data_IF_685134326021
#
_entry.id   IF_685134326021
#
_cell.length_a   1.000
_cell.length_b   1.000
_cell.length_c   1.000
_cell.angle_alpha   90.00
_cell.angle_beta   90.00
_cell.angle_gamma   90.00
#
_symmetry.space_group_name_H-M   'P 1'
#
loop_
_entity.id
_entity.type
_entity.pdbx_description
1 polymer ?
#
# COMPACT_ATOMS: atom_id res chain seq x y z
N UNK A 1 12.74 -1.52 7.52
CA UNK A 1 13.48 -0.18 7.10
C UNK A 1 15.05 -0.11 7.68
N UNK A 2 15.60 0.41 6.66
CA UNK A 2 17.17 0.60 6.91
C UNK A 2 17.36 1.42 8.01
N UNK A 3 16.46 2.57 8.27
CA UNK A 3 16.96 4.10 8.56
C UNK A 3 17.95 4.54 8.58
N UNK A 4 18.07 4.61 6.94
CA UNK A 4 18.86 5.84 6.71
C UNK A 4 19.07 6.82 7.18
N UNK A 5 18.09 7.55 7.16
CA UNK A 5 18.01 9.01 7.76
C UNK A 5 18.21 9.25 9.25
N UNK A 6 18.22 8.59 10.38
CA UNK A 6 18.61 8.06 11.58
C UNK A 6 20.07 7.79 11.39
N UNK A 7 21.04 7.44 10.41
CA UNK A 7 22.23 7.18 10.98
C UNK A 7 22.98 8.29 10.28
N UNK A 8 21.96 9.27 9.24
CA UNK A 8 23.27 9.88 8.46
C UNK A 8 22.98 11.19 9.25
N UNK A 9 21.38 11.39 10.62
CA UNK A 9 21.34 12.46 11.44
C UNK A 9 22.70 11.96 12.95
N UNK A 10 22.37 10.64 13.15
CA UNK A 10 23.36 10.42 14.38
C UNK A 10 24.80 10.93 13.73
N UNK A 11 25.47 10.87 12.48
CA UNK A 11 26.80 10.95 12.27
C UNK A 11 26.64 12.85 12.48
N UNK A 12 25.72 13.07 12.90
CA UNK A 12 25.97 14.73 12.63
C UNK A 12 25.43 15.63 11.68
N UNK A 13 24.99 15.14 10.09
CA UNK A 13 24.53 15.66 9.05
C UNK A 13 23.59 15.74 8.86
N UNK A 14 22.56 17.07 8.81
CA UNK A 14 21.28 17.44 8.29
C UNK A 14 21.14 16.49 7.14
N UNK A 15 19.89 15.72 7.73
CA UNK A 15 19.19 14.89 7.14
C UNK A 15 17.63 15.34 6.61
N UNK A 16 17.09 15.87 5.90
CA UNK A 16 15.46 16.02 5.63
C UNK A 16 14.87 14.23 5.17
N UNK A 17 13.56 13.92 5.47
CA UNK A 17 13.26 12.72 5.60
C UNK A 17 12.82 11.87 7.10
N UNK A 18 11.94 10.73 6.40
CA UNK A 18 11.03 10.27 7.70
C UNK A 18 12.76 9.50 8.44
N UNK A 19 12.51 9.31 9.64
CA UNK A 19 12.99 8.38 10.53
C UNK A 19 12.67 6.75 10.10
N UNK A 20 13.25 6.07 10.83
CA UNK A 20 13.05 4.00 10.49
C UNK A 20 11.55 4.03 10.74
N UNK A 21 10.82 4.83 12.04
CA UNK A 21 9.39 4.58 12.37
C UNK A 21 8.55 5.25 11.38
N UNK A 22 8.70 6.77 11.13
CA UNK A 22 8.17 7.38 10.05
C UNK A 22 8.31 6.17 8.92
N UNK A 23 8.76 5.99 8.12
CA UNK A 23 9.21 5.08 7.01
C UNK A 23 8.33 4.23 6.61
N UNK A 24 8.03 3.76 7.90
CA UNK A 24 7.25 2.13 8.13
C UNK A 24 5.63 3.07 7.13
N UNK A 25 5.54 3.60 7.31
CA UNK A 25 4.17 4.23 6.21
C UNK A 25 4.10 3.85 4.83
N UNK A 26 5.44 3.85 4.34
CA UNK A 26 5.63 3.44 3.04
C UNK A 26 5.63 2.05 3.00
N UNK A 27 6.62 1.66 3.75
CA UNK A 27 7.02 0.24 4.00
C UNK A 27 6.04 -1.02 4.39
N UNK A 28 4.97 -0.64 5.08
CA UNK A 28 3.89 -1.42 5.10
C UNK A 28 2.36 -0.91 4.92
N UNK A 29 2.12 -1.65 4.41
CA UNK A 29 0.46 -1.14 4.08
C UNK A 29 -0.30 -1.35 5.40
N UNK A 30 -0.33 -2.44 5.93
CA UNK A 30 -1.12 -2.70 7.39
C UNK A 30 -0.51 -1.55 8.58
N UNK A 31 0.76 -1.36 8.32
CA UNK A 31 1.06 -0.24 9.28
C UNK A 31 0.45 1.05 9.31
N UNK A 32 -0.04 1.63 7.77
CA UNK A 32 -0.47 3.07 7.57
C UNK A 32 -1.82 2.79 7.54
N UNK A 33 -2.74 1.38 7.23
CA UNK A 33 -3.82 1.36 7.88
C UNK A 33 -4.41 1.67 9.01
N UNK A 34 -3.44 1.01 10.19
CA UNK A 34 -3.49 1.14 11.65
C UNK A 34 -3.84 2.13 11.59
N UNK A 35 -2.78 3.33 11.12
CA UNK A 35 -2.04 4.65 11.64
C UNK A 35 -3.77 5.12 11.44
N UNK A 36 -4.09 4.88 10.19
CA UNK A 36 -5.12 6.16 10.07
C UNK A 36 -6.26 6.19 10.53
N UNK A 37 -6.60 4.51 11.02
CA UNK A 37 -7.47 3.94 11.87
C UNK A 37 -7.89 4.81 12.64
N UNK A 38 -6.91 4.67 13.41
CA UNK A 38 -6.18 5.19 14.81
C UNK A 38 -6.21 6.77 14.63
N UNK A 39 -6.32 7.15 13.54
CA UNK A 39 -5.89 8.79 13.11
C UNK A 39 -7.63 8.97 13.01
N UNK A 40 -8.59 8.44 12.99
CA UNK A 40 -9.77 8.96 12.33
C UNK A 40 -9.57 9.30 10.90
N UNK A 41 -8.81 8.84 9.70
CA UNK A 41 -8.02 9.38 8.50
C UNK A 41 -9.39 8.29 7.41
N UNK A 42 -10.11 8.88 7.25
CA UNK A 42 -10.56 7.66 5.80
C UNK A 42 -9.70 7.23 5.20
N UNK A 43 -10.73 5.51 5.21
CA UNK A 43 -9.44 4.62 3.97
C UNK A 43 -10.31 3.62 3.63
N UNK A 44 -9.81 2.98 2.93
CA UNK A 44 -10.75 1.78 2.11
C UNK A 44 -11.08 0.96 3.40
N UNK A 45 -12.09 0.20 3.47
CA UNK A 45 -12.43 -0.50 4.09
C UNK A 45 -11.40 -2.04 4.41
N UNK A 46 -10.93 -2.85 4.99
CA UNK A 46 -9.80 -3.78 5.24
C UNK A 46 -9.67 -4.90 5.80
N UNK A 47 -9.44 -5.76 5.24
CA UNK A 47 -8.80 -7.25 6.43
C UNK A 47 -7.34 -7.29 6.07
N UNK A 48 -6.79 -7.40 7.34
CA UNK A 48 -5.41 -8.20 7.41
C UNK A 48 -5.29 -9.78 7.92
N UNK A 49 -4.46 -10.58 6.96
CA UNK A 49 -4.50 -12.10 7.49
C UNK A 49 -2.94 -12.24 6.79
N UNK A 50 -2.20 -13.46 8.20
CA UNK A 50 -0.94 -13.77 7.98
C UNK A 50 -1.41 -15.78 7.54
N UNK A 51 -2.48 -15.54 7.28
CA UNK A 51 -2.86 -17.37 6.76
C UNK A 51 -4.01 -17.22 6.04
N UNK A 52 -3.38 -17.80 4.67
CA UNK A 52 -4.13 -18.00 3.54
C UNK A 52 -5.34 -18.51 3.57
N UNK A 53 -6.14 -19.40 4.67
CA UNK A 53 -7.27 -19.94 5.00
C UNK A 53 -7.74 -18.67 5.59
N UNK A 54 -7.33 -18.13 6.30
CA UNK A 54 -8.28 -17.05 6.89
C UNK A 54 -8.71 -15.82 6.33
N UNK A 55 -7.70 -15.43 4.78
CA UNK A 55 -7.60 -14.80 4.01
C UNK A 55 -8.57 -15.06 2.76
N UNK A 56 -8.76 -15.86 2.26
CA UNK A 56 -9.96 -17.24 1.99
C UNK A 56 -11.52 -17.03 2.13
N UNK A 57 -11.12 -17.40 3.60
CA UNK A 57 -12.43 -17.43 4.17
C UNK A 57 -13.02 -15.68 4.07
N UNK A 58 -12.31 -14.75 4.33
CA UNK A 58 -12.56 -13.33 4.08
C UNK A 58 -13.43 -12.94 2.72
N UNK A 59 -12.48 -13.34 2.08
CA UNK A 59 -12.84 -12.89 0.06
C UNK A 59 -13.51 -13.32 -0.02
N UNK A 60 -13.68 -14.72 -0.03
CA UNK A 60 -15.46 -15.52 -0.09
C UNK A 60 -16.67 -15.05 0.69
N UNK A 61 -16.26 -14.36 1.46
CA UNK A 61 -17.48 -13.40 2.59
C UNK A 61 -17.92 -12.04 1.78
N UNK A 62 -16.98 -11.49 1.67
CA UNK A 62 -17.13 -10.05 1.28
C UNK A 62 -17.57 -9.92 -0.17
N UNK A 63 -16.81 -11.59 -1.38
CA UNK A 63 -17.09 -11.20 -2.77
C UNK A 63 -16.30 -10.18 -3.28
N UNK A 64 -16.18 -10.07 -4.81
CA UNK A 64 -15.77 -9.02 -5.29
C UNK A 64 -16.67 -8.27 -5.67
N UNK A 65 -16.41 -6.88 -6.17
CA UNK A 65 -14.50 -6.59 -7.03
C UNK A 65 -13.99 -6.36 -5.40
N UNK A 66 -12.34 -6.66 -5.54
CA UNK A 66 -11.79 -6.35 -4.13
C UNK A 66 -10.10 -5.94 -4.86
N UNK A 67 -9.49 -5.53 -3.67
CA UNK A 67 -7.75 -5.37 -4.01
C UNK A 67 -6.77 -6.11 -2.96
N UNK A 68 -6.12 -6.87 -3.28
CA UNK A 68 -5.80 -8.02 -2.32
C UNK A 68 -4.07 -7.89 -2.66
N UNK A 69 -3.24 -7.53 -1.42
CA UNK A 69 -2.21 -6.48 -1.18
C UNK A 69 -1.18 -6.77 -0.45
N UNK A 70 0.14 -7.23 -1.06
CA UNK A 70 1.15 -8.40 -0.26
C UNK A 70 1.80 -6.88 1.10
N UNK A 71 2.04 -6.84 2.08
CA UNK A 71 2.28 -6.28 2.89
C UNK A 71 3.41 -5.31 2.89
N UNK A 72 4.23 -5.83 2.32
CA UNK A 72 5.88 -5.31 2.02
C UNK A 72 6.03 -4.75 0.66
N UNK A 73 6.99 -3.83 0.53
CA UNK A 73 7.44 -3.10 -0.81
C UNK A 73 7.03 -4.27 -2.37
N UNK A 74 7.27 -5.05 -1.86
CA UNK A 74 7.25 -6.39 -2.91
C UNK A 74 7.34 -5.88 -4.80
N UNK A 75 8.14 -4.74 -4.61
CA UNK A 75 8.78 -3.99 -6.04
C UNK A 75 7.86 -3.44 -6.73
N UNK A 76 6.94 -2.58 -5.90
CA UNK A 76 5.35 -2.12 -6.88
C UNK A 76 4.60 -3.35 -7.45
N UNK A 77 4.89 -4.34 -7.00
CA UNK A 77 4.04 -5.57 -7.81
C UNK A 77 2.93 -6.44 -7.41
N UNK A 78 2.80 -6.01 -5.54
CA UNK A 78 2.22 -6.93 -5.05
C UNK A 78 0.64 -5.90 -4.49
N UNK A 79 0.01 -5.84 -5.26
CA UNK A 79 -0.93 -5.06 -5.69
C UNK A 79 -2.10 -5.79 -6.75
N UNK A 80 -3.01 -6.45 -6.44
CA UNK A 80 -3.85 -7.24 -7.64
C UNK A 80 -4.75 -6.78 -7.38
N UNK A 81 -5.48 -6.38 -8.58
CA UNK A 81 -7.44 -5.08 -8.52
C UNK A 81 -8.15 -6.32 -8.58
N UNK A 82 -8.65 -7.05 -7.95
CA UNK A 82 -9.55 -8.37 -8.92
C UNK A 82 -11.16 -7.97 -8.35
N UNK A 83 -11.74 -8.40 -9.98
CA UNK A 83 -12.69 -7.64 -10.68
C UNK A 83 -14.41 -9.06 -9.88
N UNK A 84 -13.62 -10.16 -9.82
CA UNK A 84 -13.91 -11.40 -10.01
C UNK A 84 -13.12 -12.26 -8.75
N UNK A 85 -14.50 -13.18 -8.31
CA UNK A 85 -14.11 -13.98 -7.17
C UNK A 85 -12.53 -14.44 -7.03
N UNK A 86 -12.97 -15.46 -8.39
CA UNK A 86 -11.77 -16.33 -8.82
C UNK A 86 -10.21 -15.72 -8.77
N UNK A 87 -10.05 -14.57 -9.51
CA UNK A 87 -8.95 -13.56 -9.89
C UNK A 87 -8.84 -13.59 -7.82
N UNK A 88 -9.59 -12.77 -6.80
CA UNK A 88 -9.26 -12.67 -5.81
C UNK A 88 -8.32 -13.79 -5.00
N UNK A 89 -9.16 -14.66 -5.37
CA UNK A 89 -8.59 -16.55 -4.52
C UNK A 89 -7.43 -16.57 -4.95
N UNK A 90 -7.15 -16.20 -5.86
CA UNK A 90 -5.81 -16.68 -6.99
C UNK A 90 -4.97 -15.73 -6.25
N UNK A 91 -4.69 -14.51 -6.10
CA UNK A 91 -4.12 -13.72 -5.46
C UNK A 91 -3.71 -13.42 -4.13
N UNK A 92 -4.56 -13.88 -3.47
CA UNK A 92 -4.28 -14.43 -2.01
C UNK A 92 -3.33 -16.10 -2.24
N UNK A 93 -3.56 -16.93 -2.94
CA UNK A 93 -2.58 -17.60 -3.32
C UNK A 93 -1.14 -17.33 -3.60
N UNK A 94 -1.44 -16.69 -4.86
CA UNK A 94 -0.21 -15.95 -5.02
C UNK A 94 1.12 -15.30 -3.85
N UNK A 95 0.25 -14.47 -3.04
CA UNK A 95 0.89 -13.93 -1.95
C UNK A 95 1.76 -14.92 -0.65
N UNK A 96 0.68 -15.65 -0.03
CA UNK A 96 1.24 -16.93 0.46
C UNK A 96 2.38 -18.39 -0.04
N UNK A 97 1.82 -18.06 -1.19
CA UNK A 97 2.49 -19.22 -1.98
C UNK A 97 3.86 -18.57 -2.68
N UNK A 98 4.39 -17.13 -1.96
CA UNK A 98 6.01 -17.17 -1.91
C UNK A 98 5.89 -16.56 -3.03
N UNK A 99 5.47 -15.72 -3.90
CA UNK A 99 5.67 -14.63 -5.36
C UNK A 99 6.21 -13.48 -4.94
N UNK A 100 6.01 -12.95 -3.94
CA UNK A 100 6.71 -11.62 -2.93
C UNK A 100 7.46 -11.74 -2.05
N UNK A 101 8.06 -12.95 -1.83
CA UNK A 101 9.09 -13.26 -0.79
C UNK A 101 8.10 -13.11 0.59
N UNK A 102 9.28 -12.75 1.68
CA UNK A 102 8.33 -12.40 2.92
C UNK A 102 7.37 -11.15 2.68
N UNK A 103 7.03 -10.66 1.54
CA UNK A 103 6.28 -9.32 1.45
C UNK A 103 4.80 -10.13 1.30
N UNK A 104 4.83 -11.40 0.81
CA UNK A 104 3.56 -12.02 0.87
C UNK A 104 3.07 -12.44 2.56
N UNK A 105 4.20 -12.54 3.03
CA UNK A 105 3.49 -13.27 5.21
C UNK A 105 2.27 -12.42 5.74
N UNK A 106 2.12 -11.67 4.68
CA UNK A 106 0.62 -10.61 5.72
C UNK A 106 0.12 -10.02 4.63
N UNK A 107 -0.53 -9.99 4.28
CA UNK A 107 -1.69 -9.65 3.00
C UNK A 107 -2.98 -9.01 3.73
N UNK A 108 -3.48 -7.89 3.22
CA UNK A 108 -3.96 -6.77 3.33
C UNK A 108 -5.08 -6.85 2.39
N UNK A 109 -6.27 -7.05 2.39
CA UNK A 109 -7.49 -6.98 1.40
C UNK A 109 -8.33 -5.95 2.02
N UNK A 110 -8.32 -5.24 0.57
CA UNK A 110 -9.11 -4.27 0.84
C UNK A 110 -10.91 -3.99 -0.04
N UNK A 111 -11.70 -3.06 0.40
CA UNK A 111 -12.74 -3.08 -0.63
C UNK A 111 -11.93 -2.20 -1.88
N UNK A 112 -12.32 -2.10 -3.14
CA UNK A 112 -12.23 -1.29 -4.29
C UNK A 112 -12.91 0.06 -4.42
N UNK A 113 -11.93 0.72 -4.34
CA UNK A 113 -12.65 2.40 -4.41
C UNK A 113 -12.31 2.52 -6.29
N UNK A 114 -13.53 3.58 -6.07
CA UNK A 114 -13.47 3.71 -7.82
C UNK A 114 -13.12 5.57 -7.80
N UNK A 115 -12.94 6.00 -9.03
CA UNK A 115 -12.95 7.86 -9.36
C UNK A 115 -11.75 8.03 -9.77
N UNK A 116 -11.36 9.23 -9.99
CA UNK A 116 -9.88 9.79 -10.19
C UNK A 116 -9.09 9.69 -9.14
N UNK A 117 -7.96 9.67 -9.18
CA UNK A 117 -6.46 9.79 -8.28
C UNK A 117 -6.51 11.01 -8.33
N UNK A 118 -5.70 11.72 -7.27
CA UNK A 118 -5.13 12.67 -6.35
C UNK A 118 -4.21 12.69 -5.23
N UNK A 119 -3.34 13.20 -6.03
CA UNK A 119 -1.49 12.94 -4.93
C UNK A 119 -1.84 14.56 -4.30
N UNK A 120 -1.95 14.52 -3.11
CA UNK A 120 -1.51 15.93 -2.54
C UNK A 120 -0.18 15.52 -1.56
N UNK A 121 0.65 16.46 -2.03
CA UNK A 121 2.08 16.12 -1.32
C UNK A 121 2.71 17.32 -0.30
N UNK A 122 2.77 17.59 0.36
CA UNK A 122 3.35 18.26 1.34
C UNK A 122 4.63 18.06 2.32
N UNK A 123 5.03 19.63 2.50
CA UNK A 123 6.12 19.64 3.17
C UNK A 123 6.21 19.85 4.76
N UNK A 124 6.12 18.68 5.90
CA UNK A 124 5.88 19.13 7.23
C UNK A 124 7.65 19.36 8.27
N UNK A 125 7.70 19.81 9.13
CA UNK A 125 8.64 19.80 10.21
C UNK A 125 8.25 19.17 11.49
N UNK A 126 7.09 18.98 11.07
CA UNK A 126 6.31 17.83 12.59
C UNK A 126 5.37 18.82 13.35
N UNK A 127 5.37 19.95 12.61
CA UNK A 127 4.48 21.26 13.43
C UNK A 127 3.50 22.00 12.50
N UNK A 128 4.47 22.02 11.57
CA UNK A 128 3.59 23.46 9.96
C UNK A 128 3.75 22.26 9.06
N UNK A 129 2.41 22.16 8.36
CA UNK A 129 2.17 21.67 7.14
C UNK A 129 1.80 22.67 5.94
N UNK A 130 2.76 22.26 4.58
CA UNK A 130 2.75 23.33 3.32
C UNK A 130 2.34 22.10 2.48
N UNK A 131 1.00 22.27 1.80
CA UNK A 131 0.60 21.35 0.83
C UNK A 131 0.92 22.27 -0.50
N UNK A 132 1.14 21.24 -1.78
CA UNK A 132 2.04 21.62 -2.65
C UNK A 132 0.76 21.30 -3.22
N UNK A 133 0.52 21.88 -4.79
CA UNK A 133 -0.13 21.69 -5.78
C UNK A 133 -0.53 19.93 -5.94
N UNK A 134 -1.95 20.32 -5.89
CA UNK A 134 -2.64 18.74 -6.32
C UNK A 134 -1.50 17.68 -7.68
N UNK A 135 -1.51 16.89 -7.56
CA UNK A 135 -0.80 15.82 -9.06
C UNK A 135 -1.93 14.96 -9.19
N UNK A 136 -1.62 14.24 -10.50
CA UNK A 136 -2.28 12.75 -10.19
C UNK A 136 -0.77 11.89 -11.01
N UNK A 137 -1.37 10.40 -10.48
CA UNK A 137 -0.58 9.54 -10.95
C UNK A 137 -1.12 8.81 -12.11
N UNK A 138 -0.40 8.41 -12.60
CA UNK A 138 -0.73 8.27 -14.31
C UNK A 138 -0.33 6.30 -14.35
N UNK A 139 -0.78 5.59 -13.52
CA UNK A 139 -0.11 4.55 -13.53
C UNK A 139 -0.06 3.50 -14.38
N UNK A 140 -0.95 3.76 -15.52
CA UNK A 140 -1.50 2.68 -16.69
C UNK A 140 -0.83 2.97 -18.23
N UNK A 141 -0.24 2.09 -18.71
CA UNK A 141 0.14 2.19 -20.26
C UNK A 141 -0.36 2.86 -20.97
N UNK A 142 -1.53 2.67 -21.25
CA UNK A 142 -2.49 3.13 -22.99
C UNK A 142 -3.10 4.25 -22.18
N UNK A 143 -4.13 4.75 -22.95
CA UNK A 143 -5.21 5.85 -23.39
C UNK A 143 -6.35 5.04 -22.57
N UNK A 144 -7.11 6.31 -21.80
CA UNK A 144 -8.06 5.69 -21.08
C UNK A 144 -8.19 5.21 -20.05
N UNK A 145 -6.58 5.00 -19.34
CA UNK A 145 -6.50 4.26 -18.18
C UNK A 145 -6.50 2.60 -18.34
N UNK A 146 -6.22 2.65 -19.15
CA UNK A 146 -5.92 1.05 -19.79
C UNK A 146 -4.62 0.37 -19.65
N UNK A 147 -4.50 -0.94 -19.74
CA UNK A 147 -3.02 -1.97 -19.66
C UNK A 147 -2.45 -2.01 -18.84
N UNK A 148 -1.23 -2.37 -18.11
CA UNK A 148 -0.62 -2.38 -17.56
C UNK A 148 -0.08 -1.65 -16.59
N UNK A 149 -0.15 -1.35 -15.38
CA UNK A 149 0.62 -1.04 -14.09
C UNK A 149 2.45 -0.69 -15.27
N UNK A 150 2.43 0.82 -15.00
CA UNK A 150 3.58 1.56 -14.81
C UNK A 150 4.23 2.13 -13.95
N UNK A 151 5.72 1.98 -14.00
CA UNK A 151 6.45 3.02 -13.01
C UNK A 151 6.63 4.55 -13.26
N UNK A 152 5.41 4.67 -14.13
CA UNK A 152 5.27 5.93 -14.02
C UNK A 152 4.42 6.96 -12.60
N UNK A 153 5.36 8.39 -12.50
CA UNK A 153 4.18 9.31 -11.69
C UNK A 153 4.52 10.50 -12.29
#
# INVERSE_FOLDING_TARGET
>A
MAGVADAVRAAGIPCFGPGAEGAQMEGSKLFSKQLMERAGIPTAAYGSFTDEASALAYVREQGAPLVVKADGLAAGKGVIVATELEQAEEAVRECFGGTFGDAGNTVVIEEMLTGPECSLLAFTDGKTVRPMATSQDHKRALEGDLGPNTGGM
#
